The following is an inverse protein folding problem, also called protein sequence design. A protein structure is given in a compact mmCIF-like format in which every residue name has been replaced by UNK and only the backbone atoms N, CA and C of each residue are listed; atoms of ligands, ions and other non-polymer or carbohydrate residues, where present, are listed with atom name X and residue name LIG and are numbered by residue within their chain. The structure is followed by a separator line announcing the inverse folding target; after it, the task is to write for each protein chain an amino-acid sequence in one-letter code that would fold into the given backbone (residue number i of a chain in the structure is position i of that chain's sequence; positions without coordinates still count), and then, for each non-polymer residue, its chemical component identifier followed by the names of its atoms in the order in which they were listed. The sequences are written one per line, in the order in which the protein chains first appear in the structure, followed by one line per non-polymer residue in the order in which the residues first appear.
data_IF_809878042797
#
_entry.id   IF_809878042797
#
_cell.length_a   1.000
_cell.length_b   1.000
_cell.length_c   1.000
_cell.angle_alpha   90.00
_cell.angle_beta   90.00
_cell.angle_gamma   90.00
#
_symmetry.space_group_name_H-M   'P 1'
#
loop_
_entity.id
_entity.type
_entity.pdbx_description
1 polymer ?
#
# COMPACT_ATOMS: atom_id res chain seq x y z
N UNK A 1 -14.71 -3.96 -20.72
CA UNK A 1 -14.89 -4.70 -22.37
C UNK A 1 -15.18 -5.74 -22.76
N UNK A 2 -15.92 -5.79 -23.48
CA UNK A 2 -17.04 -7.26 -24.49
C UNK A 2 -15.87 -7.36 -25.22
N UNK A 3 -15.22 -6.58 -26.09
CA UNK A 3 -14.00 -6.95 -27.30
C UNK A 3 -12.79 -7.00 -26.86
N UNK A 4 -11.94 -6.40 -25.80
CA UNK A 4 -10.59 -6.98 -25.64
C UNK A 4 -10.63 -6.81 -23.82
N UNK A 5 -10.65 -8.46 -23.19
CA UNK A 5 -10.52 -8.23 -21.84
C UNK A 5 -9.46 -7.95 -21.20
N UNK A 6 -8.44 -7.58 -21.91
CA UNK A 6 -6.86 -6.98 -21.72
C UNK A 6 -6.88 -5.22 -20.94
N UNK A 7 -8.09 -4.74 -21.90
CA UNK A 7 -8.33 -3.53 -21.76
C UNK A 7 -8.87 -2.88 -20.68
N UNK A 8 -9.52 -3.96 -20.02
CA UNK A 8 -11.33 -3.60 -19.04
C UNK A 8 -10.22 -3.65 -17.85
N UNK A 9 -11.12 -3.79 -16.77
CA UNK A 9 -11.01 -3.40 -15.41
C UNK A 9 -9.73 -4.21 -14.98
N UNK A 10 -8.91 -4.08 -14.10
CA UNK A 10 -8.11 -5.12 -13.88
C UNK A 10 -8.68 -5.83 -12.17
N UNK A 11 -8.61 -6.48 -11.84
CA UNK A 11 -9.27 -7.35 -10.54
C UNK A 11 -7.79 -7.72 -9.90
N UNK A 12 -7.67 -7.30 -9.11
CA UNK A 12 -6.33 -7.44 -8.54
C UNK A 12 -7.09 -8.53 -7.54
N UNK A 13 -6.16 -9.45 -6.86
CA UNK A 13 -6.33 -10.54 -6.17
C UNK A 13 -6.05 -10.73 -4.74
N UNK A 14 -4.51 -10.08 -5.20
CA UNK A 14 -3.46 -9.94 -3.18
C UNK A 14 -4.31 -8.83 -2.85
N UNK A 15 -4.36 -8.67 -0.97
CA UNK A 15 -5.25 -8.40 -0.49
C UNK A 15 -4.13 -6.94 -0.23
N UNK A 16 -2.69 -6.87 -0.39
CA UNK A 16 -1.86 -5.65 -0.93
C UNK A 16 -2.74 -4.44 -1.81
N UNK A 17 -2.94 -4.91 -3.46
CA UNK A 17 -3.32 -4.73 -4.06
C UNK A 17 -4.52 -4.10 -3.78
N UNK A 18 -5.60 -4.96 -3.01
CA UNK A 18 -6.74 -4.62 -3.18
C UNK A 18 -6.96 -3.36 -2.54
N UNK A 19 -6.25 -3.04 -1.06
CA UNK A 19 -6.21 -2.11 -0.26
C UNK A 19 -5.14 -0.76 -1.10
N UNK A 20 -4.33 -1.23 -1.73
CA UNK A 20 -3.93 0.06 -3.04
C UNK A 20 -4.86 0.40 -3.80
N UNK A 21 -5.34 -0.22 -4.66
CA UNK A 21 -6.75 -0.06 -5.40
C UNK A 21 -7.77 0.96 -4.96
N UNK A 22 -8.22 0.58 -3.77
CA UNK A 22 -9.24 1.28 -3.12
C UNK A 22 -8.45 2.51 -2.45
N UNK A 23 -7.18 2.58 -1.54
CA UNK A 23 -6.87 3.67 -1.37
C UNK A 23 -6.86 4.90 -3.25
N UNK A 24 -5.92 4.33 -4.32
CA UNK A 24 -6.31 4.94 -5.47
C UNK A 24 -7.83 5.79 -5.69
N UNK A 25 -8.88 4.74 -5.53
CA UNK A 25 -10.35 5.01 -6.16
C UNK A 25 -10.47 6.34 -5.04
N UNK A 26 -9.89 6.37 -3.90
CA UNK A 26 -10.37 7.73 -3.21
C UNK A 26 -9.65 9.45 -3.23
N UNK A 27 -8.39 8.94 -4.11
CA UNK A 27 -7.78 9.89 -4.99
C UNK A 27 -7.93 10.69 -5.58
N UNK A 28 -7.86 12.09 -6.37
CA UNK A 28 -8.16 12.56 -7.50
C UNK A 28 -6.50 11.89 -8.48
N UNK A 29 -6.58 10.80 -9.12
CA UNK A 29 -5.46 10.31 -9.68
C UNK A 29 -5.39 10.97 -10.84
N UNK A 30 -6.14 11.61 -11.30
CA UNK A 30 -6.09 12.56 -12.90
C UNK A 30 -5.25 13.84 -12.27
N UNK A 31 -4.95 13.93 -11.84
CA UNK A 31 -3.91 15.13 -11.14
C UNK A 31 -2.79 14.69 -10.89
N UNK A 32 -1.94 15.52 -11.10
CA UNK A 32 0.00 14.99 -10.85
C UNK A 32 -0.09 14.37 -9.42
N UNK A 33 -0.18 15.55 -8.38
CA UNK A 33 -0.56 15.79 -6.98
C UNK A 33 -1.03 14.17 -6.48
N UNK A 34 -1.99 13.84 -7.09
CA UNK A 34 -2.79 12.37 -6.49
C UNK A 34 -2.40 10.92 -7.02
N UNK A 35 -1.47 11.25 -8.21
CA UNK A 35 -0.57 10.60 -9.00
C UNK A 35 1.34 10.25 -7.93
N UNK A 36 1.86 11.75 -7.42
CA UNK A 36 2.64 11.65 -6.48
C UNK A 36 2.15 11.31 -4.99
N UNK A 37 0.98 11.52 -4.37
CA UNK A 37 0.62 10.72 -3.16
C UNK A 37 0.71 9.59 -3.03
N UNK A 38 0.17 8.53 -4.24
CA UNK A 38 0.11 7.11 -4.37
C UNK A 38 1.31 6.87 -4.65
N UNK A 39 2.65 7.62 -5.15
CA UNK A 39 3.90 6.80 -5.54
C UNK A 39 4.45 6.96 -3.96
N UNK A 40 4.24 8.08 -3.21
CA UNK A 40 4.18 7.82 -1.78
C UNK A 40 4.01 6.86 -0.83
N UNK A 41 2.63 6.11 -1.56
CA UNK A 41 2.47 4.89 -0.57
C UNK A 41 2.82 3.64 -1.56
N UNK A 42 3.26 3.00 -0.11
CA UNK A 42 3.87 1.36 -0.20
C UNK A 42 2.65 0.62 0.64
N UNK A 43 2.42 -0.70 0.15
CA UNK A 43 1.76 -1.62 0.61
C UNK A 43 2.25 -3.07 0.44
N UNK A 44 1.99 -3.73 1.41
CA UNK A 44 2.79 -5.24 1.26
C UNK A 44 2.07 -6.20 1.74
N UNK A 45 2.31 -7.61 2.02
CA UNK A 45 1.88 -8.44 1.89
C UNK A 45 2.19 -9.41 2.71
N UNK A 46 2.32 -8.74 3.81
CA UNK A 46 2.60 -8.99 5.18
C UNK A 46 3.50 -8.05 5.75
N UNK A 47 5.01 -8.61 6.23
CA UNK A 47 5.36 -6.98 6.98
C UNK A 47 7.40 -7.37 6.36
N UNK A 48 7.41 -6.98 5.22
CA UNK A 48 9.09 -7.49 4.61
C UNK A 48 10.05 -6.86 5.53
N UNK A 49 11.33 -7.45 5.84
CA UNK A 49 12.40 -6.56 5.86
C UNK A 49 12.36 -5.55 5.42
N UNK A 50 13.25 -4.33 5.38
CA UNK A 50 13.65 -4.00 6.80
C UNK A 50 12.07 -3.71 8.08
N UNK A 51 11.15 -3.27 7.57
CA UNK A 51 10.36 -3.08 8.34
C UNK A 51 9.49 -3.91 9.82
N UNK A 52 10.25 -5.06 9.62
CA UNK A 52 10.16 -6.39 10.67
C UNK A 52 10.42 -5.47 11.77
N UNK A 53 11.74 -5.06 12.21
CA UNK A 53 12.19 -4.50 13.61
C UNK A 53 12.03 -2.76 13.38
N UNK A 54 11.19 -2.36 12.75
CA UNK A 54 10.52 -0.49 13.05
C UNK A 54 9.52 -0.90 13.69
N UNK A 55 9.64 -0.46 14.68
CA UNK A 55 7.69 -0.19 15.93
C UNK A 55 6.60 0.80 14.73
N UNK A 56 5.65 -0.39 14.56
CA UNK A 56 5.01 -0.26 14.04
C UNK A 56 3.80 0.60 14.32
N UNK A 57 2.88 1.26 14.21
CA UNK A 57 1.65 2.80 14.11
C UNK A 57 0.68 1.89 13.82
N UNK A 58 -0.19 1.85 14.94
CA UNK A 58 -1.94 1.93 14.35
C UNK A 58 -2.17 3.29 14.35
N UNK A 59 -3.28 2.97 13.45
CA UNK A 59 -4.89 4.41 13.80
C UNK A 59 -5.77 3.97 14.02
N UNK A 60 -6.28 5.24 15.80
CA UNK A 60 -7.13 4.10 16.09
C UNK A 60 -8.21 4.47 15.90
N UNK A 61 -8.70 6.04 14.93
CA UNK A 61 -9.61 6.02 13.89
C UNK A 61 -10.04 4.93 13.25
N UNK A 62 -9.42 3.82 12.83
CA UNK A 62 -9.43 2.95 11.85
C UNK A 62 -9.69 1.51 11.98
N UNK A 63 -9.48 1.31 13.86
CA UNK A 63 -9.84 -0.18 14.17
C UNK A 63 -10.80 -0.61 14.43
N UNK A 64 -11.03 -2.12 13.84
CA UNK A 64 -12.49 -2.46 14.23
C UNK A 64 -13.26 -2.71 15.53
N UNK A 65 -12.28 -2.44 16.65
CA UNK A 65 -12.76 -2.53 17.88
C UNK A 65 -13.17 -1.40 18.59
N UNK A 66 -12.36 0.12 17.71
CA UNK A 66 -13.08 1.41 18.19
C UNK A 66 -14.51 1.20 17.27
N UNK A 67 -14.34 1.15 15.94
CA UNK A 67 -15.13 1.79 15.00
C UNK A 67 -16.69 0.82 14.62
N UNK A 68 -16.76 -0.88 15.01
CA UNK A 68 -17.64 -1.70 15.24
C UNK A 68 -18.12 -2.54 16.18
N UNK A 69 -19.81 -2.79 16.73
CA UNK A 69 -20.17 -2.66 17.64
C UNK A 69 -19.44 -4.50 17.46
N UNK A 70 -19.40 -5.19 19.10
CA UNK A 70 -18.75 -6.45 19.02
C UNK A 70 -19.63 -7.33 18.32
N UNK A 71 -20.53 -6.93 18.67
CA UNK A 71 -21.94 -8.12 17.91
C UNK A 71 -22.05 -8.09 16.23
N UNK A 72 -21.45 -7.03 15.70
CA UNK A 72 -21.96 -7.37 14.06
C UNK A 72 -20.53 -8.06 13.17
N UNK A 73 -21.54 -8.84 12.34
CA UNK A 73 -20.20 -10.08 11.93
C UNK A 73 -19.07 -8.95 10.73
N UNK A 74 -18.00 -9.31 10.64
CA UNK A 74 -16.31 -8.67 9.76
C UNK A 74 -16.16 -10.06 9.05
N UNK A 75 -15.54 -9.46 8.11
CA UNK A 75 -14.74 -10.32 6.92
C UNK A 75 -13.20 -10.39 7.30
N UNK A 76 -12.31 -10.97 7.07
CA UNK A 76 -10.93 -10.81 7.16
C UNK A 76 -10.63 -10.97 5.37
N UNK A 77 -9.96 -9.33 5.05
CA UNK A 77 -9.14 -9.63 3.82
C UNK A 77 -8.42 -10.54 3.31
N UNK A 78 -7.56 -10.96 4.11
CA UNK A 78 -7.55 -12.37 3.34
C UNK A 78 -7.55 -13.66 3.13
N UNK A 79 -8.92 -13.75 4.07
CA UNK A 79 -9.68 -14.94 3.69
C UNK A 79 -10.43 -14.88 2.57
N UNK A 80 -10.83 -12.72 2.19
CA UNK A 80 -11.88 -13.13 0.85
C UNK A 80 -10.50 -13.30 -0.29
N UNK A 81 -9.62 -12.92 0.14
CA UNK A 81 -8.48 -12.65 -1.31
C UNK A 81 -7.91 -14.41 -1.58
N UNK A 82 -8.06 -15.30 -0.97
CA UNK A 82 -8.19 -16.39 -0.60
C UNK A 82 -9.16 -17.10 -1.63
N UNK A 83 -10.28 -16.88 -1.29
CA UNK A 83 -11.59 -17.61 -1.41
C UNK A 83 -11.83 -17.41 -2.93
N UNK A 84 -11.40 -15.77 -3.65
CA UNK A 84 -11.33 -15.17 -4.79
C UNK A 84 -10.12 -15.89 -5.91
N UNK A 85 -9.00 -16.20 -5.13
CA UNK A 85 -8.22 -17.35 -6.15
C UNK A 85 -6.82 -16.51 -5.98
N UNK A 86 -6.12 -15.96 -4.95
CA UNK A 86 -5.05 -15.18 -4.30
C UNK A 86 -4.36 -16.81 -4.22
N UNK A 87 -3.16 -17.16 -5.15
CA UNK A 87 -2.44 -17.65 -5.10
C UNK A 87 -1.26 -17.84 -4.09
N UNK A 88 -1.25 -18.09 -2.56
CA UNK A 88 -0.84 -18.22 -1.19
C UNK A 88 0.47 -19.08 -1.74
N UNK A 89 1.37 -18.08 -2.92
CA UNK A 89 3.06 -18.85 -2.52
C UNK A 89 3.79 -17.25 -1.82
N UNK A 90 4.62 -17.92 -1.40
CA UNK A 90 5.45 -17.19 -0.35
C UNK A 90 6.44 -16.64 -1.48
N UNK A 91 5.81 -15.99 -2.66
CA UNK A 91 6.95 -15.35 -3.23
C UNK A 91 6.64 -14.06 -3.77
N UNK A 92 5.79 -13.32 -2.80
CA UNK A 92 5.75 -11.72 -2.50
C UNK A 92 6.57 -11.26 -2.10
N UNK A 93 7.39 -12.17 -0.98
CA UNK A 93 8.49 -11.17 -0.08
C UNK A 93 9.70 -11.42 -0.80
N UNK A 94 9.96 -11.74 -1.83
CA UNK A 94 11.56 -12.06 -2.87
C UNK A 94 10.98 -11.06 -3.72
N UNK A 95 9.80 -10.40 -4.16
CA UNK A 95 9.93 -9.53 -5.37
C UNK A 95 10.20 -7.76 -4.58
N UNK A 96 9.61 -8.03 -2.91
CA UNK A 96 9.52 -6.83 -2.30
C UNK A 96 10.67 -6.78 -2.12
N UNK A 97 11.73 -7.52 -1.82
CA UNK A 97 13.11 -7.54 -1.21
C UNK A 97 14.11 -6.33 -2.90
N UNK A 98 13.45 -6.14 -3.71
CA UNK A 98 13.84 -5.63 -4.88
C UNK A 98 13.73 -4.40 -5.04
N UNK A 99 12.68 -3.35 -4.49
CA UNK A 99 12.51 -2.29 -4.69
C UNK A 99 13.77 -1.41 -3.93
N UNK A 100 13.99 -0.76 -4.15
CA UNK A 100 15.06 0.07 -3.61
C UNK A 100 14.61 0.99 -2.67
N UNK A 101 15.24 0.87 -1.54
CA UNK A 101 14.75 2.03 -0.33
C UNK A 101 15.13 3.39 -0.91
N UNK A 102 14.34 4.15 -0.69
CA UNK A 102 14.57 5.57 -0.56
C UNK A 102 15.44 5.93 0.09
N UNK A 103 16.83 6.06 -0.74
CA UNK A 103 17.33 6.84 0.28
C UNK A 103 17.65 8.09 0.89
N UNK A 104 17.45 8.08 2.30
CA UNK A 104 16.95 9.41 2.88
C UNK A 104 17.49 10.65 1.81
N UNK A 105 16.96 11.72 1.31
CA UNK A 105 17.59 12.98 0.41
C UNK A 105 18.09 13.47 2.16
N UNK A 106 19.40 13.64 2.62
CA UNK A 106 20.41 13.96 3.38
C UNK A 106 20.15 15.51 3.02
N UNK A 107 19.21 16.29 3.88
CA UNK A 107 19.84 17.87 3.95
C UNK A 107 20.94 18.58 3.30
N UNK A 108 20.71 18.57 2.05
CA UNK A 108 21.94 19.26 1.55
C UNK A 108 21.94 20.58 2.01
N UNK A 109 22.29 20.91 3.35
CA UNK A 109 23.16 22.27 3.40
C UNK A 109 22.60 22.78 3.45
N UNK A 110 22.20 23.87 4.52
CA UNK A 110 21.89 25.10 4.79
C UNK A 110 22.93 25.82 5.85
N UNK A 111 24.15 25.92 5.44
CA UNK A 111 25.43 26.84 5.99
C UNK A 111 26.58 27.67 5.31
N UNK A 112 26.79 28.96 5.42
CA UNK A 112 28.04 29.34 5.18
C UNK A 112 28.27 29.58 3.44
N UNK A 113 28.96 30.74 3.17
CA UNK A 113 29.66 32.31 3.63
C UNK A 113 29.38 33.22 2.58
N UNK A 114 29.62 34.54 3.20
CA UNK A 114 29.85 35.59 2.64
C UNK A 114 30.45 35.29 1.03
N UNK A 115 30.64 36.76 0.22
CA UNK A 115 31.52 37.50 -0.31
C UNK A 115 32.07 37.51 -1.87
N UNK A 116 30.54 38.04 -2.38
CA UNK A 116 31.25 39.18 -3.69
C UNK A 116 29.95 39.93 -3.84
#
# INVERSE_FOLDING_TARGET
MNTNTSRGPYHFQAPSRILWQTVRDLLPCEIKGGQAALDRLQVFGGIPPPYDKKKRMVVPAALKVVCLKPTRKFACLGCLAQEVGSDSHPREEERESQDPLPEEETAHDATETEEN
#
